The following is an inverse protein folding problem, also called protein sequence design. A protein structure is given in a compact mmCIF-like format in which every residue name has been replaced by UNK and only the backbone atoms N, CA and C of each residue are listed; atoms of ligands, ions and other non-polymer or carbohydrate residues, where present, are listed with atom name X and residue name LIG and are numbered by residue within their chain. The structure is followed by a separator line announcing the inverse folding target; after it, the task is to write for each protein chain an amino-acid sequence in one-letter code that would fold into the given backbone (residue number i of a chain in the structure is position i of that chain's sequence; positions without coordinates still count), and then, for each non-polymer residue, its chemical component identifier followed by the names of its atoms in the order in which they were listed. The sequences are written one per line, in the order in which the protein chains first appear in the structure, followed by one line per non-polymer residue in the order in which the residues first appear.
data_IF_401858341224
#
_entry.id   IF_401858341224
#
_cell.length_a   1.000
_cell.length_b   1.000
_cell.length_c   1.000
_cell.angle_alpha   90.00
_cell.angle_beta   90.00
_cell.angle_gamma   90.00
#
_symmetry.space_group_name_H-M   'P 1'
#
loop_
_entity.id
_entity.type
_entity.pdbx_description
1 polymer ?
#
# COMPACT_ATOMS: atom_id res chain seq x y z
N UNK A 1 3.97 -7.22 20.27
CA UNK A 1 2.78 -5.83 20.17
C UNK A 1 2.53 -6.22 18.61
N UNK A 2 0.55 -6.25 18.71
CA UNK A 2 0.03 -6.34 17.50
C UNK A 2 -0.02 -4.33 17.36
N UNK A 3 -0.10 -4.01 16.02
CA UNK A 3 -0.02 -2.83 15.30
C UNK A 3 -0.87 -2.64 14.26
N UNK A 4 -1.97 -2.01 14.08
CA UNK A 4 -2.35 -1.25 12.98
C UNK A 4 -1.94 -0.12 11.81
N UNK A 5 -2.06 -0.38 10.77
CA UNK A 5 -1.08 0.70 10.01
C UNK A 5 -2.16 0.43 8.31
N UNK A 6 -1.83 1.47 8.04
CA UNK A 6 -2.17 2.07 6.77
C UNK A 6 -0.67 2.03 5.60
N UNK A 7 -0.70 0.86 4.67
CA UNK A 7 0.85 0.57 4.21
C UNK A 7 0.39 1.65 2.78
N UNK A 8 1.25 2.09 2.17
CA UNK A 8 1.49 2.96 0.80
C UNK A 8 2.51 2.28 -0.36
N UNK A 9 2.56 1.66 -1.26
CA UNK A 9 3.44 1.24 -1.96
C UNK A 9 3.05 2.03 -3.14
N UNK A 10 4.14 2.62 -3.58
CA UNK A 10 4.41 4.07 -4.43
C UNK A 10 5.36 3.56 -5.67
N UNK A 11 4.26 2.82 -6.62
CA UNK A 11 5.23 2.17 -8.06
C UNK A 11 4.73 3.39 -9.16
N UNK A 12 5.75 4.28 -9.20
CA UNK A 12 5.63 5.59 -10.03
C UNK A 12 4.36 6.92 -9.92
N UNK A 13 3.73 6.41 -11.18
CA UNK A 13 2.20 7.23 -10.66
C UNK A 13 1.06 6.94 -10.21
N UNK A 14 1.16 5.81 -9.79
CA UNK A 14 0.65 4.69 -9.22
C UNK A 14 0.41 4.64 -8.04
N UNK A 15 -0.50 5.06 -7.32
CA UNK A 15 -0.51 5.19 -5.43
C UNK A 15 -1.38 3.58 -5.17
N UNK A 16 -0.81 2.99 -3.90
CA UNK A 16 -1.70 2.28 -3.37
C UNK A 16 -1.76 1.58 -2.50
N UNK A 17 -2.75 2.68 -1.93
CA UNK A 17 -2.72 2.63 -0.25
C UNK A 17 -3.97 1.29 0.31
N UNK A 18 -3.79 0.40 0.88
CA UNK A 18 -4.07 -0.26 1.53
C UNK A 18 -4.10 -0.59 3.20
N UNK A 19 -4.50 -1.49 4.13
CA UNK A 19 -4.92 -1.50 5.09
C UNK A 19 -4.13 -3.10 5.37
N UNK A 20 -3.29 -3.17 6.77
CA UNK A 20 -2.35 -3.86 7.19
C UNK A 20 -2.62 -3.96 8.43
N UNK A 21 -2.18 -5.62 9.14
CA UNK A 21 -2.06 -5.52 10.35
C UNK A 21 -0.70 -6.68 10.74
N UNK A 22 -0.23 -6.03 11.45
CA UNK A 22 1.31 -6.33 11.92
C UNK A 22 1.51 -6.94 13.08
N UNK A 23 2.58 -7.93 13.86
CA UNK A 23 2.87 -8.54 14.97
C UNK A 23 4.06 -7.82 14.83
N UNK A 24 4.70 -7.93 16.00
CA UNK A 24 6.45 -7.66 16.33
C UNK A 24 6.63 -8.41 17.45
N UNK A 25 7.75 -9.55 17.67
CA UNK A 25 8.07 -9.83 18.49
C UNK A 25 9.59 -9.59 18.85
N UNK A 26 9.89 -9.20 19.98
CA UNK A 26 10.93 -8.62 20.83
C UNK A 26 12.10 -9.67 21.37
N UNK A 27 13.06 -9.48 20.81
CA UNK A 27 14.23 -10.17 21.82
C UNK A 27 15.43 -8.77 22.20
N UNK A 28 15.68 -8.40 23.38
CA UNK A 28 16.29 -7.77 23.97
C UNK A 28 16.50 -6.73 23.14
N UNK A 29 14.73 -6.12 23.21
CA UNK A 29 14.17 -4.51 23.48
C UNK A 29 14.45 -4.50 21.81
N UNK A 30 14.75 -5.36 20.81
CA UNK A 30 14.96 -5.44 19.29
C UNK A 30 13.93 -6.13 18.78
N UNK A 31 13.13 -5.49 17.36
CA UNK A 31 13.05 -6.56 16.72
C UNK A 31 13.67 -7.61 16.23
N UNK A 32 12.87 -8.99 16.28
CA UNK A 32 13.43 -10.16 16.23
C UNK A 32 12.86 -10.76 15.08
N UNK A 33 11.17 -10.72 14.88
CA UNK A 33 10.25 -10.84 13.74
C UNK A 33 9.60 -9.24 13.63
N UNK A 34 9.32 -9.53 12.45
CA UNK A 34 8.35 -8.40 11.73
C UNK A 34 7.34 -9.63 11.39
N UNK A 35 6.17 -9.55 11.48
CA UNK A 35 5.03 -10.33 10.72
C UNK A 35 4.02 -9.66 10.18
N UNK A 36 3.51 -8.80 9.04
CA UNK A 36 2.57 -8.09 8.13
C UNK A 36 1.81 -9.22 7.77
N UNK A 37 0.30 -9.22 7.65
CA UNK A 37 -1.10 -9.69 7.20
C UNK A 37 -1.32 -8.44 6.48
N UNK A 38 -1.85 -8.83 5.22
CA UNK A 38 -3.01 -8.10 4.62
C UNK A 38 -3.94 -9.09 4.17
N UNK A 39 -4.94 -8.39 3.62
CA UNK A 39 -5.99 -9.12 2.63
C UNK A 39 -5.66 -8.88 1.24
N UNK A 40 -5.74 -10.04 0.09
CA UNK A 40 -4.68 -10.27 -1.58
C UNK A 40 -6.37 -9.13 -2.16
N UNK A 41 -7.48 -9.61 -1.80
CA UNK A 41 -8.71 -8.69 -2.14
C UNK A 41 -8.19 -7.25 -1.99
N UNK A 42 -8.34 -6.76 -0.93
CA UNK A 42 -8.16 -5.57 -1.19
C UNK A 42 -6.64 -4.61 -1.51
N UNK A 43 -5.70 -5.04 -1.12
CA UNK A 43 -4.41 -5.03 -2.15
C UNK A 43 -5.02 -5.22 -3.72
N UNK A 44 -5.44 -5.86 -4.51
CA UNK A 44 -5.82 -6.14 -5.96
C UNK A 44 -6.52 -5.11 -5.78
N UNK A 45 -7.67 -4.31 -5.20
CA UNK A 45 -8.43 -3.53 -5.22
C UNK A 45 -7.80 -1.81 -5.09
N UNK A 46 -6.96 -2.02 -4.23
CA UNK A 46 -6.15 -0.90 -3.86
C UNK A 46 -4.84 -0.61 -5.37
N UNK A 47 -4.40 -1.40 -6.08
CA UNK A 47 -4.04 -1.29 -6.75
C UNK A 47 -4.53 -0.82 -7.85
N UNK A 48 -5.87 -1.74 -8.66
CA UNK A 48 -6.79 -1.14 -9.54
C UNK A 48 -7.35 0.21 -9.39
N UNK A 49 -7.86 0.45 -8.72
CA UNK A 49 -8.31 2.23 -7.93
C UNK A 49 -6.76 3.14 -8.44
N UNK A 50 -5.54 2.93 -7.72
CA UNK A 50 -3.83 3.14 -8.73
C UNK A 50 -4.27 3.50 -9.91
N UNK A 51 -4.17 2.17 -10.57
CA UNK A 51 -4.58 2.57 -12.16
C UNK A 51 -5.21 3.15 -12.57
N UNK A 52 -6.25 3.13 -12.17
CA UNK A 52 -7.58 4.04 -12.91
C UNK A 52 -7.07 5.50 -12.79
N UNK A 53 -6.56 5.85 -11.68
CA UNK A 53 -6.03 7.12 -11.17
C UNK A 53 -4.83 7.68 -12.07
N UNK A 54 -4.32 7.07 -12.05
CA UNK A 54 -2.94 7.39 -13.04
C UNK A 54 -3.32 7.42 -14.60
N UNK A 55 -4.15 6.70 -15.29
CA UNK A 55 -4.57 6.84 -16.16
C UNK A 55 -5.62 7.61 -16.30
N UNK A 56 -5.93 7.88 -15.65
CA UNK A 56 -7.12 9.33 -16.02
C UNK A 56 -6.35 10.94 -15.57
N UNK A 57 -5.03 10.76 -14.66
CA UNK A 57 -4.28 11.96 -14.42
C UNK A 57 -3.20 12.13 -16.07
N UNK A 58 -2.84 10.84 -16.79
CA UNK A 58 -2.57 10.84 -17.93
C UNK A 58 -3.12 11.55 -19.20
N UNK A 59 -3.95 11.29 -19.37
CA UNK A 59 -5.41 11.59 -20.30
C UNK A 59 -5.95 13.22 -19.85
N UNK A 60 -5.59 13.52 -18.99
CA UNK A 60 -6.13 15.12 -18.44
C UNK A 60 -4.85 15.53 -18.89
N UNK A 61 -3.54 15.39 -18.51
CA UNK A 61 -2.44 15.71 -19.24
C UNK A 61 -2.01 16.11 -21.16
N UNK A 62 -2.30 14.81 -21.36
CA UNK A 62 -2.79 14.37 -23.08
C UNK A 62 -3.74 15.97 -23.71
N UNK A 63 -4.01 16.08 -22.84
CA UNK A 63 -5.39 17.41 -23.40
C UNK A 63 -5.08 18.60 -22.92
N UNK A 64 -4.34 18.56 -22.77
CA UNK A 64 -3.69 20.43 -22.19
C UNK A 64 -2.88 20.40 -22.90
N UNK A 65 -2.10 19.31 -23.72
CA UNK A 65 -1.14 19.96 -25.17
C UNK A 65 -1.74 19.62 -26.64
#
# INVERSE_FOLDING_TARGET
MLTERTHAIELGPIPVDFWTWGTFELVDGKIALWRERFDIAELSFAAARGIAHAATALQIESRRG
#
